data_IF_107232687326
#
_entry.id   IF_107232687326
#
_cell.length_a   1.000
_cell.length_b   1.000
_cell.length_c   1.000
_cell.angle_alpha   90.00
_cell.angle_beta   90.00
_cell.angle_gamma   90.00
#
_symmetry.space_group_name_H-M   'P 1'
#
loop_
_entity.id
_entity.type
_entity.pdbx_description
1 polymer ?
#
# COMPACT_ATOMS: atom_id res chain seq x y z
N UNK A 1 24.09 20.89 44.13
CA UNK A 1 25.15 21.06 44.22
C UNK A 1 25.98 21.46 43.26
N UNK A 2 27.00 22.15 42.76
CA UNK A 2 27.55 22.40 41.33
C UNK A 2 28.07 23.48 40.79
N UNK A 3 26.84 23.35 40.00
CA UNK A 3 26.14 24.90 39.42
C UNK A 3 26.56 26.09 39.95
N UNK A 4 26.49 26.32 40.96
CA UNK A 4 27.03 27.58 41.81
C UNK A 4 28.07 27.99 41.51
N UNK A 5 29.30 27.15 41.41
CA UNK A 5 30.55 27.49 40.98
C UNK A 5 31.18 27.64 39.96
N UNK A 6 30.07 27.04 39.10
CA UNK A 6 30.71 27.49 37.27
C UNK A 6 30.66 29.12 37.28
N UNK A 7 31.89 29.43 36.27
CA UNK A 7 31.39 30.80 35.29
C UNK A 7 30.60 30.93 34.47
N UNK A 8 29.48 32.34 34.75
CA UNK A 8 28.67 32.63 34.30
C UNK A 8 28.38 32.04 32.79
N UNK A 9 29.44 32.47 31.77
CA UNK A 9 29.83 32.01 30.62
C UNK A 9 29.24 30.32 30.21
N UNK A 10 29.66 29.59 30.88
CA UNK A 10 29.27 27.87 31.21
C UNK A 10 27.75 27.87 31.50
N UNK A 11 27.06 28.34 32.32
CA UNK A 11 26.26 28.03 32.63
C UNK A 11 25.16 28.62 30.92
N UNK A 12 25.21 30.16 30.56
CA UNK A 12 24.99 30.64 29.60
C UNK A 12 24.75 29.39 28.65
N UNK A 13 26.28 29.01 28.48
CA UNK A 13 26.21 27.93 27.23
C UNK A 13 25.22 26.54 27.19
N UNK A 14 25.21 26.00 28.89
CA UNK A 14 24.41 25.20 29.35
C UNK A 14 22.89 25.09 29.06
N UNK A 15 22.29 26.34 28.71
CA UNK A 15 20.78 27.02 29.29
C UNK A 15 20.50 26.87 27.02
N UNK A 16 21.58 27.02 26.33
CA UNK A 16 21.90 27.44 25.19
C UNK A 16 21.85 25.84 24.17
N UNK A 17 22.85 25.19 24.36
CA UNK A 17 22.55 23.69 24.61
C UNK A 17 21.69 22.98 24.49
N UNK A 18 20.91 23.09 26.08
CA UNK A 18 19.61 22.81 26.12
C UNK A 18 18.40 22.74 25.39
N UNK A 19 18.17 24.52 25.49
CA UNK A 19 17.12 24.81 24.53
C UNK A 19 17.45 24.13 23.22
N UNK A 20 18.76 23.87 22.48
CA UNK A 20 18.49 23.17 21.55
C UNK A 20 18.44 21.46 21.49
N UNK A 21 18.94 21.06 22.30
CA UNK A 21 18.68 19.53 22.28
C UNK A 21 17.11 20.01 22.75
N UNK A 22 16.13 20.46 23.41
CA UNK A 22 14.74 20.44 23.68
C UNK A 22 14.10 20.77 22.07
N UNK A 23 14.84 21.65 20.97
CA UNK A 23 14.16 22.24 19.73
C UNK A 23 14.32 20.63 18.49
N UNK A 24 15.55 20.05 18.84
CA UNK A 24 15.84 18.40 18.00
C UNK A 24 14.94 17.69 18.56
N UNK A 25 14.82 17.62 19.66
CA UNK A 25 14.03 16.30 20.22
C UNK A 25 12.28 16.17 19.60
N UNK A 26 11.99 18.09 19.91
CA UNK A 26 10.50 18.20 19.05
C UNK A 26 10.80 18.38 17.59
N UNK A 27 11.37 18.72 17.08
CA UNK A 27 11.90 18.28 15.32
C UNK A 27 11.53 16.82 15.33
N UNK A 28 12.02 15.95 16.00
CA UNK A 28 12.39 14.11 15.63
C UNK A 28 11.21 13.95 15.99
N UNK A 29 10.23 14.03 17.52
CA UNK A 29 8.73 14.05 17.40
C UNK A 29 7.88 14.30 16.19
N UNK A 30 7.96 15.54 15.82
CA UNK A 30 7.41 16.08 14.90
C UNK A 30 7.34 15.26 13.24
N UNK A 31 8.55 14.75 12.76
CA UNK A 31 8.89 14.30 11.85
C UNK A 31 8.35 12.83 11.64
N UNK A 32 8.38 12.10 13.23
CA UNK A 32 8.02 10.89 13.15
C UNK A 32 6.64 10.88 13.01
N UNK A 33 5.99 11.69 13.88
CA UNK A 33 4.78 11.25 13.93
C UNK A 33 3.97 11.80 12.28
N UNK A 34 4.37 13.22 11.81
CA UNK A 34 4.02 13.59 10.07
C UNK A 34 4.52 12.51 9.29
N UNK A 35 5.54 11.72 9.70
CA UNK A 35 5.93 10.17 8.72
C UNK A 35 4.89 9.10 8.90
N UNK A 36 4.30 9.09 10.10
CA UNK A 36 3.12 8.15 10.16
C UNK A 36 2.01 8.14 9.71
N UNK A 37 1.60 9.68 9.86
CA UNK A 37 0.61 10.23 9.20
C UNK A 37 0.39 10.17 7.59
N UNK A 38 1.81 10.42 6.76
CA UNK A 38 1.76 10.60 5.93
C UNK A 38 1.51 8.92 4.97
N UNK A 39 2.00 7.72 5.90
CA UNK A 39 2.10 6.12 5.39
C UNK A 39 0.45 5.87 5.77
N UNK A 40 -0.41 6.33 6.69
CA UNK A 40 -1.48 5.94 6.82
C UNK A 40 -2.71 6.65 6.11
N UNK A 41 -2.34 8.00 5.48
CA UNK A 41 -2.74 8.43 4.54
C UNK A 41 -3.05 7.58 2.63
N UNK A 42 -1.58 7.02 2.22
CA UNK A 42 -1.23 6.43 1.13
C UNK A 42 -2.23 5.03 1.53
N UNK A 43 -2.11 4.61 2.39
CA UNK A 43 -2.53 3.22 2.81
C UNK A 43 -4.43 3.59 2.35
N UNK A 44 -4.67 4.29 3.31
CA UNK A 44 -6.17 4.53 2.70
C UNK A 44 -6.93 4.91 1.43
N UNK A 45 -5.76 5.92 0.85
CA UNK A 45 -5.68 6.02 -0.43
C UNK A 45 -5.75 4.41 -1.54
N UNK A 46 -4.92 3.88 -1.17
CA UNK A 46 -5.07 2.66 -1.82
C UNK A 46 -5.91 1.69 -1.61
N UNK A 47 -6.60 1.64 -0.57
CA UNK A 47 -7.87 1.30 -0.24
C UNK A 47 -8.93 1.51 -0.59
N UNK A 48 -9.23 2.51 -1.01
CA UNK A 48 -10.34 3.93 -1.52
C UNK A 48 -9.96 3.06 -2.88
N UNK A 49 -9.25 3.39 -3.33
CA UNK A 49 -8.92 3.31 -4.88
C UNK A 49 -9.49 1.45 -5.19
N UNK A 50 -9.21 0.77 -4.75
CA UNK A 50 -9.53 -0.99 -4.51
C UNK A 50 -10.60 -0.93 -5.03
N UNK A 51 -11.45 -0.47 -3.51
CA UNK A 51 -12.87 -0.39 -3.10
C UNK A 51 -13.71 0.34 -4.62
N UNK A 52 -13.61 1.28 -5.22
CA UNK A 52 -13.75 1.89 -6.29
C UNK A 52 -13.99 0.99 -7.64
N UNK A 53 -12.72 0.51 -7.63
CA UNK A 53 -12.53 -1.13 -8.64
C UNK A 53 -13.97 -2.45 -7.68
N UNK A 54 -13.33 -2.75 -6.73
CA UNK A 54 -14.76 -3.66 -5.93
C UNK A 54 -15.90 -3.11 -6.48
N UNK A 55 -16.41 -2.04 -5.82
CA UNK A 55 -18.14 -1.62 -6.45
C UNK A 55 -18.59 -1.53 -7.81
N UNK A 56 -17.09 -1.13 -9.26
CA UNK A 56 -17.45 -1.41 -10.11
C UNK A 56 -17.82 -3.08 -11.00
N UNK A 57 -16.84 -4.04 -10.05
CA UNK A 57 -17.12 -5.38 -10.09
C UNK A 57 -18.50 -5.67 -9.61
N UNK A 58 -18.84 -5.55 -8.15
CA UNK A 58 -20.22 -5.87 -7.75
C UNK A 58 -21.49 -5.14 -8.41
N UNK A 59 -20.99 -4.11 -9.34
CA UNK A 59 -22.45 -3.77 -10.33
C UNK A 59 -22.19 -4.50 -11.50
N UNK A 60 -21.33 -4.98 -12.02
CA UNK A 60 -21.43 -5.81 -13.30
C UNK A 60 -21.66 -7.46 -12.70
N UNK A 61 -21.34 -7.85 -11.51
CA UNK A 61 -21.90 -9.28 -10.86
C UNK A 61 -23.40 -9.21 -11.35
N UNK A 62 -23.89 -7.67 -10.33
CA UNK A 62 -25.36 -7.69 -10.87
C UNK A 62 -26.08 -7.92 -11.68
N UNK A 63 -25.50 -7.47 -12.86
CA UNK A 63 -26.03 -7.12 -14.42
C UNK A 63 -25.91 -8.67 -15.16
N UNK A 64 -24.70 -9.16 -14.36
CA UNK A 64 -24.79 -10.59 -15.22
C UNK A 64 -25.54 -11.78 -14.66
N UNK A 65 -26.18 -11.66 -12.94
CA UNK A 65 -26.79 -12.01 -12.16
C UNK A 65 -28.76 -11.72 -12.92
N UNK A 66 -28.61 -10.73 -13.30
CA UNK A 66 -29.53 -10.36 -13.91
C UNK A 66 -30.03 -11.30 -15.72
N UNK A 67 -29.20 -11.18 -16.17
CA UNK A 67 -28.87 -11.49 -17.62
C UNK A 67 -28.88 -10.55 -18.83
N UNK A 68 -28.49 -9.55 -17.75
CA UNK A 68 -28.23 -8.48 -19.08
C UNK A 68 -26.97 -8.49 -19.74
N UNK A 69 -26.08 -8.96 -18.54
CA UNK A 69 -24.76 -9.44 -19.94
C UNK A 69 -24.19 -10.60 -19.33
N UNK A 70 -23.45 -11.33 -20.02
CA UNK A 70 -22.46 -12.36 -19.70
C UNK A 70 -21.70 -12.09 -18.97
N UNK A 71 -20.93 -13.31 -18.44
CA UNK A 71 -20.41 -13.79 -16.89
C UNK A 71 -18.77 -12.74 -17.91
N UNK A 72 -18.22 -13.42 -19.51
CA UNK A 72 -17.59 -13.16 -20.33
C UNK A 72 -16.90 -11.94 -20.36
N UNK A 73 -18.65 -10.73 -21.14
CA UNK A 73 -18.78 -9.88 -21.32
C UNK A 73 -18.08 -8.68 -19.95
N UNK A 74 -18.61 -9.16 -18.33
CA UNK A 74 -18.13 -8.74 -17.32
C UNK A 74 -16.71 -8.42 -16.76
N UNK A 75 -16.23 -9.79 -17.34
CA UNK A 75 -14.97 -9.74 -17.26
C UNK A 75 -14.16 -9.14 -18.25
N UNK A 76 -14.43 -9.01 -19.43
CA UNK A 76 -13.72 -8.03 -20.44
C UNK A 76 -13.71 -6.62 -20.03
N UNK A 77 -15.12 -6.12 -19.51
CA UNK A 77 -15.32 -4.60 -19.44
C UNK A 77 -14.01 -4.55 -18.03
N UNK A 78 -14.01 -5.41 -16.98
CA UNK A 78 -13.35 -5.19 -15.54
C UNK A 78 -12.02 -5.43 -16.30
N UNK A 79 -11.82 -5.84 -17.17
CA UNK A 79 -9.70 -5.88 -17.73
C UNK A 79 -9.71 -5.23 -18.29
N UNK A 80 -10.52 -4.68 -18.85
CA UNK A 80 -10.42 -3.34 -19.87
C UNK A 80 -10.08 -2.17 -18.97
N UNK A 81 -11.24 -1.70 -17.96
CA UNK A 81 -10.82 -0.80 -16.81
C UNK A 81 -10.00 -0.64 -16.53
N UNK A 82 -9.24 -1.86 -15.59
CA UNK A 82 -8.68 -1.93 -14.88
C UNK A 82 -6.96 -1.95 -15.48
N UNK A 83 -7.21 -2.42 -17.01
CA UNK A 83 -5.88 -2.14 -17.79
C UNK A 83 -5.47 -0.93 -18.06
N UNK A 84 -6.13 0.12 -18.05
CA UNK A 84 -6.00 1.57 -18.38
C UNK A 84 -6.55 2.23 -17.06
N UNK A 85 -6.65 1.80 -15.82
CA UNK A 85 -6.71 2.95 -14.52
C UNK A 85 -5.28 3.21 -14.44
N UNK A 86 -5.41 4.00 -14.26
CA UNK A 86 -3.85 4.95 -13.63
C UNK A 86 -4.37 5.88 -12.60
N UNK A 87 -3.51 6.01 -11.45
CA UNK A 87 -3.12 7.12 -10.41
C UNK A 87 -1.78 7.99 -9.93
N UNK A 88 -1.90 8.93 -9.48
CA UNK A 88 -0.70 9.35 -8.43
C UNK A 88 0.23 9.69 -9.92
N UNK A 89 -0.39 10.02 -11.21
CA UNK A 89 0.63 9.54 -12.41
C UNK A 89 0.50 8.35 -13.41
N UNK A 90 1.62 7.55 -12.92
CA UNK A 90 2.27 6.20 -13.62
C UNK A 90 2.01 4.55 -12.42
N UNK A 91 1.36 5.20 -11.65
CA UNK A 91 1.25 4.14 -10.64
C UNK A 91 -0.33 3.26 -11.60
N UNK A 92 -0.43 2.47 -10.99
CA UNK A 92 -1.37 1.37 -11.87
C UNK A 92 -2.08 0.15 -10.40
N UNK A 93 -3.31 -0.49 -11.08
CA UNK A 93 -4.19 -1.72 -10.56
C UNK A 93 -3.96 -2.56 -11.53
N UNK A 94 -3.43 -3.98 -10.92
CA UNK A 94 -3.45 -5.25 -11.20
C UNK A 94 -4.66 -6.40 -10.98
N UNK A 95 -4.65 -7.34 -11.77
CA UNK A 95 -5.53 -8.46 -11.07
C UNK A 95 -4.67 -9.93 -11.30
N UNK A 96 -5.21 -10.44 -10.22
CA UNK A 96 -4.35 -11.74 -10.01
C UNK A 96 -5.72 -12.70 -10.03
N UNK A 97 -5.46 -13.99 -10.49
CA UNK A 97 -6.83 -15.17 -9.85
C UNK A 97 -5.79 -16.00 -8.36
N UNK A 98 -7.27 -17.02 -7.91
CA UNK A 98 -6.91 -17.67 -6.96
C UNK A 98 -5.57 -18.35 -7.25
N UNK A 99 -4.98 -18.52 -7.96
CA UNK A 99 -3.52 -19.57 -8.41
C UNK A 99 -2.30 -18.38 -8.92
N UNK A 100 -2.26 -17.42 -7.99
CA UNK A 100 -1.44 -16.32 -8.31
C UNK A 100 -0.70 -16.25 -9.66
N UNK A 101 -1.63 -15.80 -10.49
CA UNK A 101 -1.11 -15.78 -12.08
C UNK A 101 -1.82 -14.31 -12.27
N UNK A 102 -0.88 -13.23 -13.11
CA UNK A 102 -1.83 -12.39 -13.48
C UNK A 102 -2.80 -12.45 -14.54
N UNK A 103 -3.74 -11.84 -14.12
CA UNK A 103 -5.15 -11.84 -15.18
C UNK A 103 -4.84 -9.83 -16.10
N UNK A 104 -4.58 -9.22 -15.18
CA UNK A 104 -4.18 -7.80 -15.75
C UNK A 104 -2.88 -7.31 -15.15
N UNK A 105 -1.87 -6.77 -15.87
CA UNK A 105 -0.69 -6.57 -15.52
C UNK A 105 -0.03 -5.09 -16.48
N UNK A 106 -0.97 -4.38 -16.36
CA UNK A 106 -0.35 -3.36 -17.27
C UNK A 106 1.09 -2.41 -17.29
N UNK A 107 1.83 -2.87 -16.49
CA UNK A 107 3.52 -2.45 -16.70
C UNK A 107 4.05 -3.77 -18.25
N UNK A 108 3.30 -4.96 -17.69
CA UNK A 108 4.45 -6.20 -18.56
C UNK A 108 3.18 -6.62 -19.27
N UNK A 109 2.04 -6.45 -20.35
CA UNK A 109 0.98 -7.46 -20.90
C UNK A 109 1.51 -8.51 -21.24
N UNK A 110 2.53 -8.89 -21.67
CA UNK A 110 3.01 -10.45 -22.09
C UNK A 110 2.97 -11.15 -20.87
N UNK A 111 3.23 -10.99 -19.49
CA UNK A 111 3.05 -11.46 -18.62
C UNK A 111 2.19 -12.15 -17.75
N UNK A 112 0.89 -11.51 -18.45
CA UNK A 112 -0.52 -12.10 -17.96
C UNK A 112 -1.39 -13.19 -18.64
N UNK A 113 -1.40 -14.29 -17.96
CA UNK A 113 -2.21 -15.49 -18.51
C UNK A 113 -1.06 -17.01 -18.99
N UNK A 114 -0.18 -16.75 -18.98
CA UNK A 114 1.19 -17.25 -19.01
C UNK A 114 1.99 -17.89 -17.66
N UNK A 115 1.75 -18.69 -17.30
CA UNK A 115 2.35 -19.30 -15.88
C UNK A 115 4.52 -18.62 -16.08
N UNK A 116 4.58 -17.63 -16.03
CA UNK A 116 6.14 -17.16 -16.65
C UNK A 116 7.11 -17.78 -15.37
N UNK A 117 8.14 -18.78 -15.88
CA UNK A 117 9.08 -19.40 -15.10
C UNK A 117 9.87 -18.30 -14.33
N UNK A 118 9.56 -16.94 -15.61
CA UNK A 118 10.58 -15.66 -14.80
C UNK A 118 9.89 -15.28 -13.70
N UNK A 119 8.64 -14.93 -13.59
CA UNK A 119 7.64 -15.00 -12.01
C UNK A 119 7.97 -15.21 -11.29
N UNK A 120 7.96 -16.49 -11.63
CA UNK A 120 8.19 -17.66 -10.47
C UNK A 120 9.68 -17.74 -10.10
N UNK A 121 10.31 -17.14 -10.53
CA UNK A 121 12.24 -17.45 -10.29
C UNK A 121 12.53 -16.48 -9.08
N UNK A 122 11.69 -15.52 -9.11
CA UNK A 122 11.71 -14.22 -8.18
C UNK A 122 10.66 -14.62 -7.08
N UNK A 123 11.66 -15.59 -6.40
CA UNK A 123 11.07 -15.85 -4.70
C UNK A 123 10.35 -14.60 -3.93
N UNK A 124 11.03 -13.66 -4.02
CA UNK A 124 10.21 -12.14 -3.46
C UNK A 124 8.92 -11.80 -3.80
N UNK A 125 8.89 -11.97 -5.27
CA UNK A 125 7.75 -11.40 -6.45
C UNK A 125 6.59 -12.71 -5.67
N UNK A 126 6.90 -14.01 -6.18
CA UNK A 126 5.49 -14.94 -6.01
C UNK A 126 5.49 -15.32 -4.31
N UNK A 127 6.07 -14.77 -3.43
CA UNK A 127 5.53 -14.70 -2.04
C UNK A 127 4.63 -13.56 -1.82
N UNK A 128 4.95 -12.64 -2.46
CA UNK A 128 3.66 -11.32 -2.13
C UNK A 128 2.44 -11.81 -2.90
N UNK A 129 2.55 -12.57 -4.12
CA UNK A 129 1.09 -12.49 -4.46
C UNK A 129 0.50 -13.75 -4.51
N UNK A 130 1.05 -14.72 -3.38
CA UNK A 130 0.78 -15.85 -2.61
C UNK A 130 0.38 -15.34 -1.38
N UNK A 131 0.71 -14.00 -0.32
CA UNK A 131 -0.08 -13.18 0.68
C UNK A 131 -1.29 -12.36 0.12
N UNK A 132 -1.11 -11.44 -0.90
CA UNK A 132 -2.15 -10.98 -1.27
C UNK A 132 -3.43 -11.89 -1.45
N UNK A 133 -3.50 -12.92 -2.38
CA UNK A 133 -4.10 -14.66 -2.43
C UNK A 133 -4.61 -14.77 -1.57
N UNK A 134 -4.08 -15.32 -0.15
CA UNK A 134 -4.12 -15.87 0.89
C UNK A 134 -5.50 -14.81 1.73
N UNK A 135 -4.71 -13.35 1.82
CA UNK A 135 -5.55 -12.18 2.33
C UNK A 135 -6.69 -12.20 1.82
N UNK A 136 -6.72 -12.40 0.25
CA UNK A 136 -8.10 -12.23 -0.37
C UNK A 136 -9.21 -13.32 0.12
N UNK A 137 -8.18 -14.88 0.13
CA UNK A 137 -9.69 -16.02 0.58
C UNK A 137 -10.21 -15.86 1.90
N UNK A 138 -8.98 -15.05 2.65
CA UNK A 138 -9.23 -14.71 4.43
C UNK A 138 -10.34 -14.06 4.26
N UNK A 139 -11.21 -13.49 3.44
CA UNK A 139 -12.06 -12.72 3.03
C UNK A 139 -12.11 -11.09 3.34
N UNK A 140 -10.24 -10.53 3.57
CA UNK A 140 -9.71 -9.88 3.89
C UNK A 140 -9.49 -8.63 2.80
N UNK A 141 -9.68 -7.46 2.13
CA UNK A 141 -9.02 -6.37 1.28
C UNK A 141 -7.94 -6.65 2.38
N UNK A 142 -6.63 -6.13 2.11
CA UNK A 142 -5.78 -5.78 2.77
C UNK A 142 -4.60 -5.20 2.05
N UNK A 143 -4.34 -4.26 2.28
CA UNK A 143 -3.09 -3.35 2.13
C UNK A 143 -1.30 -4.34 2.26
N UNK A 144 -0.96 -4.18 1.21
CA UNK A 144 0.18 -4.97 1.89
C UNK A 144 1.76 -3.55 1.45
N UNK A 145 2.22 -3.19 2.54
CA UNK A 145 3.55 -2.49 1.84
C UNK A 145 4.88 -3.39 1.59
N UNK A 146 5.19 -3.02 0.79
CA UNK A 146 6.36 -3.61 0.16
C UNK A 146 7.51 -2.77 0.15
N UNK A 147 8.25 -2.78 1.24
CA UNK A 147 9.36 -1.55 0.96
C UNK A 147 10.46 -2.64 0.35
N UNK A 148 11.09 -2.50 -0.36
CA UNK A 148 12.50 -3.01 0.01
C UNK A 148 13.60 -3.98 1.06
N UNK A 149 12.86 -5.30 1.12
CA UNK A 149 13.65 -5.93 2.03
C UNK A 149 12.40 -6.39 3.19
N UNK A 150 11.26 -5.71 3.71
CA UNK A 150 10.60 -5.80 4.68
C UNK A 150 9.70 -6.23 4.05
N UNK A 151 8.53 -7.41 3.42
CA UNK A 151 7.21 -7.67 3.47
C UNK A 151 6.25 -8.02 4.39
N UNK A 152 5.95 -7.08 4.92
CA UNK A 152 4.57 -7.24 6.16
C UNK A 152 3.85 -6.95 5.76
N UNK A 153 2.28 -7.61 5.90
CA UNK A 153 0.76 -7.27 5.64
C UNK A 153 0.63 -6.03 6.70
N UNK A 154 -0.06 -5.41 6.32
CA UNK A 154 -0.05 -3.71 6.75
C UNK A 154 -1.77 -4.52 6.81
N UNK A 155 -2.53 -4.64 8.30
CA UNK A 155 -3.19 -4.74 8.70
C UNK A 155 -4.37 -4.18 8.14
N UNK A 156 -5.45 -4.08 7.57
CA UNK A 156 -6.38 -2.96 7.37
C UNK A 156 -6.79 -2.34 8.29
N UNK A 157 -7.20 -1.03 8.12
CA UNK A 157 -7.19 0.15 8.70
C UNK A 157 -8.34 -0.25 9.97
N UNK A 158 -8.08 0.12 11.14
CA UNK A 158 -9.34 -0.39 12.00
C UNK A 158 -10.44 0.32 11.68
N UNK A 159 -11.61 -0.03 10.80
CA UNK A 159 -13.01 0.37 10.58
C UNK A 159 -13.02 1.34 12.17
N UNK A 160 -14.03 2.30 11.85
CA UNK A 160 -14.48 2.92 12.97
C UNK A 160 -15.74 2.38 12.63
#
# INVERSE_FOLDING_TARGET
MQLEKMRVDTRLKLLIVLSLVGLVVLSVLALVGLRSTMIDDRHEKVVALVDTVYSTIETLDKEVAAGSITLAEAQNIVKTYVRHARYDGTNYVFLVDKNSNYVVFPPEPKAEGIDVPHVRENKTRVGILNGIVAAGRAGGGGAFSITAGQNRPIPPPSTR
#
